data_IF_011157043745
#
_entry.id   IF_011157043745
#
_cell.length_a   1.000
_cell.length_b   1.000
_cell.length_c   1.000
_cell.angle_alpha   90.00
_cell.angle_beta   90.00
_cell.angle_gamma   90.00
#
_symmetry.space_group_name_H-M   'P 1'
#
loop_
_entity.id
_entity.type
_entity.pdbx_description
1 polymer ?
#
# COMPACT_ATOMS: atom_id res chain seq x y z
N UNK A 1 5.37 -74.23 -23.59
CA UNK A 1 4.85 -73.80 -22.40
C UNK A 1 5.44 -72.05 -22.02
N UNK A 2 4.36 -71.29 -21.27
CA UNK A 2 4.09 -69.75 -21.28
C UNK A 2 5.33 -69.54 -20.36
N UNK A 3 6.07 -68.48 -20.49
CA UNK A 3 6.93 -67.29 -19.29
C UNK A 3 6.06 -66.20 -19.22
N UNK A 4 5.44 -66.38 -18.23
CA UNK A 4 4.87 -64.74 -17.97
C UNK A 4 5.98 -64.14 -17.24
N UNK A 5 6.94 -63.17 -17.07
CA UNK A 5 7.45 -62.08 -16.55
C UNK A 5 6.97 -61.09 -16.26
N UNK A 6 5.88 -61.08 -14.50
CA UNK A 6 5.47 -59.71 -14.23
C UNK A 6 6.00 -58.65 -13.98
N UNK A 7 6.18 -57.69 -14.55
CA UNK A 7 6.91 -56.45 -14.71
C UNK A 7 6.06 -55.82 -13.33
N UNK A 8 6.99 -55.58 -12.41
CA UNK A 8 5.95 -54.80 -10.99
C UNK A 8 6.52 -53.10 -11.34
N UNK A 9 5.48 -52.98 -11.87
CA UNK A 9 5.59 -50.97 -12.25
C UNK A 9 5.47 -49.94 -10.61
N UNK A 10 6.58 -50.05 -10.18
CA UNK A 10 6.93 -49.49 -8.88
C UNK A 10 6.59 -48.16 -8.83
N UNK A 11 5.13 -47.50 -8.98
CA UNK A 11 4.77 -45.69 -9.43
C UNK A 11 5.28 -46.05 -7.76
N UNK A 12 5.96 -44.95 -7.68
CA UNK A 12 6.46 -44.19 -6.57
C UNK A 12 5.82 -42.60 -6.62
N UNK A 13 4.87 -42.51 -6.06
CA UNK A 13 4.13 -41.33 -5.73
C UNK A 13 4.68 -40.25 -5.20
N UNK A 14 5.75 -39.81 -5.45
CA UNK A 14 6.35 -38.48 -4.87
C UNK A 14 5.47 -37.39 -5.00
N UNK A 15 4.61 -37.90 -3.85
CA UNK A 15 3.72 -36.80 -3.17
C UNK A 15 4.19 -36.30 -2.41
N UNK A 16 5.22 -34.65 -2.60
CA UNK A 16 5.54 -33.43 -1.77
C UNK A 16 4.90 -32.97 -0.50
N UNK A 17 5.00 -34.10 0.15
CA UNK A 17 4.23 -33.88 1.66
C UNK A 17 3.97 -32.79 1.70
N UNK A 18 3.74 -31.20 1.85
CA UNK A 18 3.43 -30.12 2.99
C UNK A 18 2.54 -30.45 4.47
N UNK A 19 3.41 -31.38 4.31
CA UNK A 19 2.99 -31.80 6.32
C UNK A 19 4.48 -31.84 6.66
N UNK A 20 4.69 -31.39 7.74
CA UNK A 20 4.14 -30.88 8.59
C UNK A 20 5.35 -29.68 9.54
N UNK A 21 5.78 -28.16 8.34
CA UNK A 21 6.51 -27.39 8.80
C UNK A 21 6.41 -26.95 10.62
N UNK A 22 7.05 -27.09 11.36
CA UNK A 22 7.21 -26.17 12.66
C UNK A 22 6.87 -24.77 12.17
N UNK A 23 6.07 -24.49 13.21
CA UNK A 23 5.35 -22.90 13.26
C UNK A 23 6.54 -22.10 13.22
N UNK A 24 7.72 -22.15 14.11
CA UNK A 24 8.92 -20.87 13.67
C UNK A 24 9.74 -21.30 12.17
N UNK A 25 9.80 -21.96 11.38
CA UNK A 25 9.62 -22.67 10.16
C UNK A 25 8.83 -21.31 9.47
N UNK A 26 7.31 -21.82 9.75
CA UNK A 26 6.11 -20.97 8.60
C UNK A 26 6.82 -19.70 9.16
N UNK A 27 6.81 -19.18 10.18
CA UNK A 27 7.07 -17.61 10.46
C UNK A 27 7.93 -16.85 9.61
N UNK A 28 9.27 -17.60 9.64
CA UNK A 28 10.81 -17.75 9.43
C UNK A 28 10.06 -17.24 7.45
N UNK A 29 9.85 -18.59 7.09
CA UNK A 29 9.73 -18.40 5.39
C UNK A 29 8.66 -17.22 5.43
N UNK A 30 7.50 -17.35 5.83
CA UNK A 30 6.41 -16.58 5.75
C UNK A 30 7.29 -14.62 5.59
N UNK A 31 7.66 -14.36 6.46
CA UNK A 31 9.03 -13.45 6.83
C UNK A 31 9.85 -13.60 5.56
N UNK A 32 10.51 -14.09 5.40
CA UNK A 32 11.79 -14.29 3.90
C UNK A 32 10.95 -13.96 2.88
N UNK A 33 10.00 -14.63 1.79
CA UNK A 33 9.22 -14.74 1.37
C UNK A 33 8.72 -12.78 1.12
N UNK A 34 7.89 -12.47 2.30
CA UNK A 34 7.60 -11.44 2.68
C UNK A 34 8.76 -10.22 1.88
N UNK A 35 9.97 -9.71 2.46
CA UNK A 35 10.83 -8.88 2.00
C UNK A 35 11.74 -9.25 1.28
N UNK A 36 11.71 -10.62 0.26
CA UNK A 36 11.96 -10.98 -0.88
C UNK A 36 11.19 -10.44 -2.17
N UNK A 37 9.96 -9.97 -1.43
CA UNK A 37 8.85 -9.48 -2.74
C UNK A 37 9.12 -8.21 -3.03
N UNK A 38 9.04 -8.12 -4.46
CA UNK A 38 8.98 -6.79 -5.17
C UNK A 38 8.17 -7.14 -6.50
N UNK A 39 8.08 -5.28 -7.50
CA UNK A 39 7.11 -5.67 -8.41
C UNK A 39 6.87 -6.82 -9.46
N UNK A 40 8.37 -7.12 -9.45
CA UNK A 40 9.31 -7.82 -9.94
C UNK A 40 9.16 -9.63 -9.76
N UNK A 41 9.04 -9.89 -8.60
CA UNK A 41 8.49 -10.73 -7.77
C UNK A 41 7.73 -10.33 -6.65
N UNK A 42 6.10 -11.30 -7.05
CA UNK A 42 5.01 -11.24 -6.22
C UNK A 42 4.94 -12.17 -5.62
N UNK A 43 6.10 -12.48 -4.11
CA UNK A 43 6.25 -13.44 -3.59
C UNK A 43 5.47 -12.83 -2.17
N UNK A 44 4.31 -11.88 -2.48
CA UNK A 44 3.31 -12.13 -1.05
C UNK A 44 2.36 -13.12 -0.98
N UNK A 45 1.58 -13.38 -1.85
CA UNK A 45 1.22 -14.80 -2.46
C UNK A 45 1.89 -16.11 -1.99
N UNK A 46 3.28 -16.35 -1.77
CA UNK A 46 3.90 -17.32 -0.97
C UNK A 46 4.06 -16.62 0.63
N UNK A 47 4.18 -15.74 1.21
CA UNK A 47 4.02 -14.93 2.39
C UNK A 47 2.91 -15.08 2.96
N UNK A 48 1.55 -15.23 2.31
CA UNK A 48 0.60 -15.31 2.73
C UNK A 48 0.31 -16.68 3.24
N UNK A 49 0.76 -17.56 2.01
CA UNK A 49 0.57 -19.14 2.40
C UNK A 49 1.17 -19.67 3.50
N UNK A 50 2.40 -19.46 3.88
CA UNK A 50 3.01 -20.04 4.77
C UNK A 50 2.89 -18.84 6.15
N UNK A 51 2.52 -17.58 6.08
CA UNK A 51 1.99 -17.38 7.04
C UNK A 51 0.15 -17.21 7.52
N UNK A 52 -0.77 -17.83 7.05
CA UNK A 52 -1.61 -18.21 7.08
C UNK A 52 -1.53 -19.81 7.63
N UNK A 53 -0.75 -20.48 7.14
CA UNK A 53 -0.27 -22.30 8.19
C UNK A 53 0.20 -21.62 9.56
N UNK A 54 0.79 -20.39 9.40
CA UNK A 54 1.75 -20.52 11.00
C UNK A 54 0.33 -20.21 11.80
N UNK A 55 -0.27 -19.19 11.31
CA UNK A 55 -1.31 -18.79 12.84
C UNK A 55 -2.83 -19.36 12.61
N UNK A 56 -2.45 -20.45 12.19
CA UNK A 56 -3.34 -22.20 12.62
C UNK A 56 -2.62 -22.49 13.34
N UNK A 57 -1.14 -22.87 13.38
CA UNK A 57 -0.27 -24.03 14.12
C UNK A 57 -0.14 -22.78 15.77
N UNK A 58 0.00 -21.73 15.40
CA UNK A 58 -0.09 -20.65 16.62
C UNK A 58 -1.20 -19.66 16.48
N UNK A 59 -1.97 -19.43 17.32
CA UNK A 59 -3.37 -18.56 16.83
C UNK A 59 -3.07 -17.61 18.23
N UNK A 60 -1.70 -17.27 18.88
CA UNK A 60 -1.41 -16.36 19.53
C UNK A 60 -0.14 -15.62 19.13
N UNK A 61 -0.07 -15.93 17.61
CA UNK A 61 1.07 -14.95 17.65
C UNK A 61 0.64 -13.91 16.58
N UNK A 62 1.23 -12.90 17.81
CA UNK A 62 0.82 -11.07 17.35
C UNK A 62 2.03 -10.85 15.69
N UNK A 63 3.14 -11.48 15.61
CA UNK A 63 3.99 -11.35 14.74
C UNK A 63 3.59 -11.81 13.62
N UNK A 64 3.02 -13.29 13.49
CA UNK A 64 2.31 -13.59 12.18
C UNK A 64 1.61 -13.58 11.93
N UNK A 65 0.43 -12.80 12.78
CA UNK A 65 -0.71 -11.87 12.22
C UNK A 65 -0.08 -10.40 11.89
N UNK A 66 0.79 -9.99 12.29
CA UNK A 66 1.20 -8.90 11.46
C UNK A 66 1.95 -8.87 10.30
N UNK A 67 2.65 -9.46 10.08
CA UNK A 67 2.72 -9.73 8.85
C UNK A 67 2.14 -10.15 7.95
N UNK A 68 0.68 -11.08 8.22
CA UNK A 68 0.17 -11.76 7.70
C UNK A 68 -0.66 -10.67 7.20
N UNK A 69 -1.14 -9.66 7.43
CA UNK A 69 -1.95 -8.64 7.64
C UNK A 69 -1.22 -7.01 6.90
N UNK A 70 -0.02 -7.27 6.71
CA UNK A 70 1.23 -6.49 5.94
C UNK A 70 1.05 -7.61 4.52
N UNK A 71 1.10 -8.71 4.67
CA UNK A 71 1.32 -9.28 3.14
C UNK A 71 0.03 -9.03 2.32
N UNK A 72 -0.96 -8.87 2.97
CA UNK A 72 -2.70 -8.85 2.66
C UNK A 72 -3.16 -7.47 1.60
N UNK A 73 -2.14 -6.95 2.42
CA UNK A 73 -2.32 -5.00 2.43
C UNK A 73 -1.04 -5.15 0.69
N UNK A 74 0.11 -5.85 1.02
CA UNK A 74 1.22 -5.20 0.24
C UNK A 74 0.97 -6.11 -1.34
N UNK A 75 -0.22 -7.65 -1.13
CA UNK A 75 -1.03 -7.90 -2.41
C UNK A 75 -2.24 -6.85 -3.12
N UNK A 76 -2.49 -5.99 -2.19
CA UNK A 76 -3.43 -5.25 -2.64
C UNK A 76 -3.18 -4.39 -3.28
N UNK A 77 -2.05 -3.27 -2.45
CA UNK A 77 -1.70 -2.10 -3.03
C UNK A 77 -0.28 -2.23 -2.73
N UNK A 78 0.95 -2.75 -4.01
CA UNK A 78 2.22 -2.42 -3.61
C UNK A 78 2.59 -1.41 -3.23
N UNK A 79 1.97 -0.06 -3.91
CA UNK A 79 2.39 1.02 -3.32
C UNK A 79 1.18 2.11 -3.49
N UNK A 80 1.46 3.48 -3.83
CA UNK A 80 0.83 4.61 -3.98
C UNK A 80 -0.03 4.33 -5.63
N UNK A 81 0.80 3.69 -6.04
CA UNK A 81 0.20 4.01 -7.77
C UNK A 81 -0.94 2.83 -7.83
N UNK A 82 -1.33 1.67 -6.47
CA UNK A 82 -2.64 0.81 -6.51
C UNK A 82 -3.80 1.24 -6.08
N UNK A 83 -3.64 2.14 -5.16
CA UNK A 83 -4.59 2.73 -4.94
C UNK A 83 -5.56 3.12 -5.31
N UNK A 84 -5.75 3.36 -6.39
CA UNK A 84 -7.02 3.19 -7.46
C UNK A 84 -7.58 2.42 -7.92
N UNK A 85 -7.04 1.39 -7.25
CA UNK A 85 -7.98 -0.20 -7.74
C UNK A 85 -7.80 -0.91 -6.45
N UNK A 86 -7.97 -0.51 -5.34
CA UNK A 86 -8.37 -1.52 -4.08
C UNK A 86 -9.65 -2.52 -4.11
N UNK A 87 -9.04 -3.73 -3.48
CA UNK A 87 -10.15 -4.59 -3.52
C UNK A 87 -10.48 -4.76 -1.87
N UNK A 88 -11.80 -4.79 -1.52
CA UNK A 88 -12.61 -4.67 -0.25
C UNK A 88 -11.91 -5.77 0.55
N UNK A 89 -12.16 -6.92 -0.03
CA UNK A 89 -11.84 -8.80 0.57
C UNK A 89 -10.64 -8.48 0.82
N UNK A 90 -9.45 -7.73 0.36
CA UNK A 90 -7.99 -7.82 0.79
C UNK A 90 -7.69 -7.25 1.86
N UNK A 91 -8.52 -5.92 1.91
CA UNK A 91 -8.36 -4.73 3.10
C UNK A 91 -9.04 -5.29 4.45
N UNK A 92 -9.99 -6.16 4.46
CA UNK A 92 -11.12 -7.04 5.27
C UNK A 92 -9.71 -8.03 5.92
N UNK A 93 -9.29 -9.17 5.02
CA UNK A 93 -8.09 -9.75 5.21
C UNK A 93 -7.18 -9.32 5.91
N UNK A 94 -6.45 -8.13 5.49
CA UNK A 94 -5.04 -7.11 6.31
C UNK A 94 -5.99 -6.69 8.05
N UNK A 95 -7.03 -6.05 7.44
CA UNK A 95 -7.46 -5.07 8.66
C UNK A 95 -7.93 -6.49 9.94
N UNK A 96 -8.55 -7.79 9.16
CA UNK A 96 -8.89 -8.82 10.72
C UNK A 96 -7.57 -9.32 11.49
N UNK A 97 -6.14 -9.39 10.17
CA UNK A 97 -5.17 -9.95 10.98
C UNK A 97 -4.84 -8.75 11.63
N UNK A 98 -4.49 -7.29 11.64
CA UNK A 98 -4.19 -6.37 12.32
C UNK A 98 -4.59 -6.41 13.49
N UNK A 99 -6.17 -6.26 13.48
CA UNK A 99 -7.11 -6.36 14.64
C UNK A 99 -7.24 -7.72 15.49
N UNK A 100 -6.54 -8.47 14.78
CA UNK A 100 -6.16 -9.95 15.96
C UNK A 100 -5.10 -9.77 16.46
N UNK A 101 -3.54 -8.88 15.69
CA UNK A 101 -2.32 -7.90 16.52
C UNK A 101 -2.92 -7.54 17.78
N UNK A 102 -3.69 -6.03 17.49
CA UNK A 102 -4.11 -5.13 18.56
C UNK A 102 -4.92 -6.19 19.76
N UNK A 103 -5.81 -7.37 19.71
CA UNK A 103 -6.28 -8.04 20.28
C UNK A 103 -5.36 -8.69 21.29
N UNK A 104 -4.31 -9.17 20.60
CA UNK A 104 -3.11 -9.78 21.53
C UNK A 104 -2.48 -9.34 22.13
N UNK A 105 -2.15 -7.78 21.50
CA UNK A 105 -1.06 -7.17 22.02
C UNK A 105 -0.98 -5.30 21.71
N UNK A 106 -1.93 -4.81 22.61
CA UNK A 106 -2.09 -3.52 22.00
C UNK A 106 -1.27 -2.35 22.02
N UNK A 107 -0.26 -2.75 22.58
CA UNK A 107 0.99 -1.80 22.16
C UNK A 107 1.71 -2.96 21.77
N UNK A 108 2.08 -3.31 20.28
CA UNK A 108 2.76 -3.88 19.49
C UNK A 108 4.41 -3.72 19.87
N UNK A 109 5.29 -4.55 20.04
CA UNK A 109 6.64 -4.26 20.63
C UNK A 109 7.08 -5.65 19.48
N UNK A 110 6.63 -5.85 18.50
CA UNK A 110 7.09 -7.16 17.80
C UNK A 110 7.83 -6.07 16.33
N UNK A 111 8.77 -6.89 15.57
CA UNK A 111 9.35 -6.47 14.56
C UNK A 111 8.27 -6.14 13.93
N UNK A 112 8.53 -4.57 13.39
CA UNK A 112 7.97 -3.65 12.31
C UNK A 112 8.40 -3.02 11.11
N UNK A 113 7.45 -3.05 10.29
CA UNK A 113 7.63 -3.14 8.91
C UNK A 113 8.05 -1.52 8.67
N UNK A 114 6.56 -0.94 9.02
CA UNK A 114 6.97 0.71 8.53
C UNK A 114 6.00 1.34 9.95
N UNK A 115 4.52 0.57 9.60
CA UNK A 115 3.29 1.62 10.64
C UNK A 115 3.32 0.72 11.49
N UNK A 116 2.74 0.47 12.78
CA UNK A 116 2.09 -0.18 14.01
C UNK A 116 0.41 -0.57 13.63
N UNK A 117 -0.09 -1.78 13.75
CA UNK A 117 -1.01 -2.06 13.33
C UNK A 117 -2.30 -1.05 13.25
N UNK A 118 -2.70 -0.21 14.23
CA UNK A 118 -3.79 1.04 14.47
C UNK A 118 -3.53 1.69 13.02
N UNK A 119 -2.09 2.64 12.89
CA UNK A 119 -1.81 3.09 11.87
C UNK A 119 -1.66 2.50 10.70
N UNK A 120 -1.62 1.00 10.43
CA UNK A 120 -1.88 0.29 9.51
C UNK A 120 -3.33 0.07 9.02
N UNK A 121 -4.17 -0.01 9.43
CA UNK A 121 -5.43 -0.44 9.71
C UNK A 121 -5.96 0.82 9.14
N UNK A 122 -5.47 2.23 9.58
CA UNK A 122 -6.07 3.77 8.89
C UNK A 122 -5.75 3.92 7.95
N UNK A 123 -3.93 2.84 6.86
CA UNK A 123 -3.61 2.81 5.11
C UNK A 123 -4.48 2.07 4.76
N UNK A 124 -5.12 1.25 5.41
CA UNK A 124 -5.75 0.07 4.50
C UNK A 124 -6.97 0.69 3.87
N UNK A 125 -7.82 1.13 4.83
CA UNK A 125 -9.20 1.94 5.36
C UNK A 125 -9.50 3.27 4.72
N UNK A 126 -8.47 3.72 4.53
CA UNK A 126 -8.23 5.03 3.82
C UNK A 126 -7.72 5.25 2.52
N UNK A 127 -6.89 4.28 2.37
CA UNK A 127 -6.46 3.95 0.55
C UNK A 127 -8.06 3.31 -0.11
N UNK A 128 -8.48 2.37 1.16
CA UNK A 128 -9.72 2.18 -0.01
C UNK A 128 -10.87 3.15 0.01
N UNK A 129 -10.90 3.86 0.90
CA UNK A 129 -12.24 5.29 1.04
C UNK A 129 -11.52 6.10 -0.16
N UNK A 130 -10.25 6.24 -0.49
CA UNK A 130 -9.71 7.21 -1.73
C UNK A 130 -9.91 6.53 -3.16
N UNK A 131 -9.55 5.01 -2.91
CA UNK A 131 -10.08 4.86 -4.35
C UNK A 131 -11.72 4.60 -4.63
N UNK A 132 -12.43 4.51 -3.52
CA UNK A 132 -13.81 5.06 -3.66
C UNK A 132 -14.23 6.31 -4.47
N UNK A 133 -13.54 7.07 -3.47
CA UNK A 133 -13.76 8.81 -3.51
C UNK A 133 -13.38 8.64 -5.59
N UNK A 134 -12.01 8.24 -5.78
CA UNK A 134 -11.49 8.18 -7.01
C UNK A 134 -12.57 7.84 -8.48
N UNK A 135 -13.55 6.98 -7.98
CA UNK A 135 -14.35 5.95 -8.63
C UNK A 135 -15.56 6.55 -8.36
N UNK A 136 -16.36 8.09 -7.87
CA UNK A 136 -16.90 8.90 -7.59
C UNK A 136 -18.07 8.13 -6.25
N UNK A 137 -17.76 7.35 -5.53
CA UNK A 137 -18.74 6.54 -4.71
C UNK A 137 -18.54 7.04 -3.28
N UNK A 138 -18.58 8.56 -3.26
CA UNK A 138 -18.61 9.13 -1.88
C UNK A 138 -19.42 8.45 -0.81
N UNK A 139 -20.15 8.10 -0.90
CA UNK A 139 -20.97 7.15 0.53
C UNK A 139 -20.15 5.94 0.34
N UNK A 140 -19.33 5.15 -0.27
CA UNK A 140 -18.95 4.03 -0.29
C UNK A 140 -17.21 4.47 0.53
N UNK A 141 -16.71 5.53 -0.15
CA UNK A 141 -15.70 6.50 0.55
C UNK A 141 -16.01 6.45 1.89
N UNK A 142 -17.11 7.08 2.84
CA UNK A 142 -17.43 7.76 3.65
C UNK A 142 -17.96 5.91 4.81
N UNK A 143 -18.13 5.41 4.03
CA UNK A 143 -18.50 3.80 4.90
C UNK A 143 -17.03 3.52 5.28
N UNK A 144 -16.21 3.38 4.22
CA UNK A 144 -14.52 2.73 4.45
C UNK A 144 -13.90 3.55 5.37
N UNK A 145 -13.82 5.04 5.84
CA UNK A 145 -13.59 5.35 6.76
C UNK A 145 -13.82 5.12 7.80
N UNK A 146 -15.38 5.08 8.55
CA UNK A 146 -16.25 5.16 9.64
C UNK A 146 -15.77 3.47 9.48
N UNK A 147 -15.41 2.19 8.51
CA UNK A 147 -15.18 0.99 9.00
C UNK A 147 -13.78 1.10 9.77
N UNK A 148 -12.86 1.91 9.28
CA UNK A 148 -11.33 1.99 10.04
C UNK A 148 -10.97 2.71 11.41
N UNK A 149 -11.97 3.60 11.37
CA UNK A 149 -12.66 3.84 12.64
C UNK A 149 -12.62 2.87 13.52
N UNK A 150 -14.22 2.56 13.43
CA UNK A 150 -14.70 1.12 14.18
C UNK A 150 -13.75 0.20 14.63
N UNK A 151 -12.59 -0.38 13.57
CA UNK A 151 -11.87 -1.47 13.57
C UNK A 151 -10.47 -0.86 14.36
N UNK A 152 -10.40 0.39 14.90
CA UNK A 152 -9.19 0.77 15.64
C UNK A 152 -7.97 1.49 14.80
N UNK A 153 -8.77 2.03 13.46
CA UNK A 153 -7.64 3.23 12.95
C UNK A 153 -8.36 4.29 13.25
N UNK A 154 -7.87 5.63 12.59
CA UNK A 154 -8.22 6.36 12.90
C UNK A 154 -8.40 7.02 14.61
N UNK A 155 -7.56 6.66 15.15
CA UNK A 155 -7.73 6.99 16.84
C UNK A 155 -8.06 8.30 17.08
N UNK A 156 -8.40 9.18 18.46
CA UNK A 156 -9.08 10.20 18.34
C UNK A 156 -7.72 10.89 18.58
N UNK A 157 -6.33 10.21 18.65
CA UNK A 157 -5.15 11.40 18.91
C UNK A 157 -4.86 11.83 17.76
N UNK A 158 -4.52 10.56 16.71
CA UNK A 158 -4.59 11.22 15.23
C UNK A 158 -5.12 12.27 14.67
N UNK A 159 -6.60 11.48 14.81
CA UNK A 159 -7.55 12.89 14.15
C UNK A 159 -7.58 14.20 14.71
N UNK A 160 -7.08 14.48 16.25
CA UNK A 160 -7.31 15.66 16.83
C UNK A 160 -5.95 16.82 16.28
N UNK A 161 -5.12 16.09 16.41
CA UNK A 161 -3.70 16.36 15.58
C UNK A 161 -4.00 17.01 14.14
N UNK A 162 -4.51 16.18 13.32
CA UNK A 162 -4.84 16.93 11.95
C UNK A 162 -5.85 17.66 12.26
N UNK A 163 -7.30 17.78 13.10
CA UNK A 163 -8.27 18.26 12.99
C UNK A 163 -7.56 19.87 13.25
N UNK A 164 -6.59 19.83 14.48
CA UNK A 164 -5.53 21.39 14.45
C UNK A 164 -5.19 21.72 13.59
N UNK A 165 -4.39 20.82 12.66
CA UNK A 165 -4.02 21.48 11.35
C UNK A 165 -4.63 21.88 10.42
N UNK A 166 -5.89 21.28 9.97
CA UNK A 166 -6.48 21.97 8.96
C UNK A 166 -7.47 22.97 9.67
N UNK A 167 -7.79 23.31 10.85
CA UNK A 167 -8.22 24.78 11.51
C UNK A 167 -7.15 25.87 11.51
N UNK A 168 -6.08 25.50 11.20
CA UNK A 168 -5.17 26.43 11.15
C UNK A 168 -4.68 27.36 9.99
N UNK A 169 -4.98 26.35 9.00
CA UNK A 169 -4.99 26.84 7.48
C UNK A 169 -6.49 28.26 7.31
N UNK A 170 -5.62 28.90 6.35
CA UNK A 170 -6.87 30.46 5.92
C UNK A 170 -7.68 29.46 4.97
N UNK A 171 -8.62 31.05 4.98
CA UNK A 171 -9.81 30.35 3.76
C UNK A 171 -9.52 30.20 2.14
N UNK A 172 -9.76 28.58 2.21
CA UNK A 172 -9.02 28.78 0.50
C UNK A 172 -7.61 28.28 0.70
N UNK A 173 -7.00 27.39 1.59
CA UNK A 173 -5.68 27.22 1.29
C UNK A 173 -5.35 25.73 0.59
N UNK A 174 -4.29 25.59 0.15
CA UNK A 174 -4.16 24.69 -0.11
C UNK A 174 -3.16 23.88 1.06
N UNK A 175 -3.95 22.59 1.53
CA UNK A 175 -2.34 22.37 2.48
C UNK A 175 -2.09 20.82 1.92
N UNK A 176 -0.47 21.27 1.51
CA UNK A 176 0.18 20.02 0.97
C UNK A 176 0.79 19.06 2.36
N UNK A 177 0.59 17.64 2.29
CA UNK A 177 1.01 16.47 2.73
C UNK A 177 1.42 15.63 2.35
N UNK A 178 1.91 14.59 3.38
CA UNK A 178 2.87 13.60 2.72
C UNK A 178 2.22 12.45 3.62
N UNK A 179 2.30 10.91 3.06
CA UNK A 179 2.26 9.81 4.36
C UNK A 179 0.90 9.84 4.82
N UNK A 180 0.10 8.22 5.06
CA UNK A 180 -0.87 8.23 5.44
C UNK A 180 -1.58 8.31 6.92
N UNK A 181 -0.40 8.89 8.02
CA UNK A 181 -0.86 9.61 9.36
C UNK A 181 -1.34 10.70 8.93
N UNK A 182 -1.04 11.63 7.91
CA UNK A 182 -1.44 12.45 7.64
C UNK A 182 -2.68 12.78 6.51
N UNK A 183 -2.28 12.76 5.27
CA UNK A 183 -2.96 12.67 4.38
C UNK A 183 -4.84 12.12 4.53
N UNK A 184 -4.54 10.70 5.14
CA UNK A 184 -6.02 9.82 5.39
C UNK A 184 -6.92 10.30 6.13
N UNK A 185 -6.05 10.46 7.24
CA UNK A 185 -7.19 11.21 8.93
C UNK A 185 -7.33 12.93 7.98
N UNK A 186 -6.50 13.56 7.48
CA UNK A 186 -7.55 14.63 6.80
C UNK A 186 -8.40 14.40 5.87
N UNK A 187 -8.33 13.80 5.05
CA UNK A 187 -9.39 13.28 4.34
C UNK A 187 -10.98 12.64 4.95
N UNK A 188 -10.23 11.72 6.21
CA UNK A 188 -11.25 11.38 7.34
C UNK A 188 -12.16 12.78 7.47
N UNK A 189 -11.55 13.29 7.83
CA UNK A 189 -12.53 14.69 8.57
C UNK A 189 -12.72 15.66 7.24
N UNK A 190 -12.54 15.55 6.00
CA UNK A 190 -13.33 16.50 5.19
C UNK A 190 -14.92 15.79 5.16
N UNK A 191 -14.06 14.42 4.30
CA UNK A 191 -15.44 13.14 4.10
C UNK A 191 -16.18 13.13 4.90
N UNK A 192 -16.15 12.24 6.26
CA UNK A 192 -16.68 11.84 6.87
C UNK A 192 -17.34 12.83 8.24
N UNK A 193 -16.59 14.15 8.37
CA UNK A 193 -17.44 14.85 9.42
C UNK A 193 -17.32 15.85 8.66
N UNK A 194 -17.19 16.63 7.45
CA UNK A 194 -17.34 17.97 6.96
C UNK A 194 -16.55 18.93 7.35
N UNK A 195 -15.58 18.28 8.18
CA UNK A 195 -14.81 20.24 8.64
C UNK A 195 -13.94 20.54 7.11
N UNK A 196 -13.79 21.92 7.00
CA UNK A 196 -13.50 22.91 6.19
C UNK A 196 -12.66 22.01 4.47
N UNK A 197 -14.23 21.83 4.21
CA UNK A 197 -13.98 21.24 3.02
C UNK A 197 -13.22 22.53 1.87
N UNK A 198 -13.25 23.75 2.33
CA UNK A 198 -13.05 24.69 1.50
C UNK A 198 -11.25 24.73 1.05
N UNK A 199 -10.79 23.69 2.22
CA UNK A 199 -9.35 23.56 2.13
C UNK A 199 -8.65 22.77 0.44
N UNK A 200 -8.19 22.70 0.16
CA UNK A 200 -7.66 21.44 -1.31
C UNK A 200 -6.43 20.70 -0.48
N UNK A 201 -6.85 19.56 0.06
CA UNK A 201 -5.31 18.35 0.00
C UNK A 201 -4.86 17.57 -0.92
N UNK A 202 -3.77 17.53 -1.06
CA UNK A 202 -2.45 17.54 -1.88
C UNK A 202 -1.41 16.81 -0.85
N UNK A 203 -1.61 15.69 -1.66
CA UNK A 203 -0.22 14.65 -0.96
C UNK A 203 0.55 14.78 -1.68
N UNK A 204 1.82 15.19 -2.00
CA UNK A 204 2.63 15.23 -2.81
C UNK A 204 3.50 14.26 -2.92
N UNK A 205 3.19 12.95 -2.54
CA UNK A 205 3.67 11.90 -2.79
C UNK A 205 2.80 10.94 -3.70
N UNK A 206 2.14 11.30 -3.86
CA UNK A 206 0.78 10.38 -4.60
C UNK A 206 0.75 11.43 -6.19
N UNK A 207 1.37 12.55 -6.27
CA UNK A 207 1.74 13.43 -7.66
C UNK A 207 2.32 12.39 -8.80
N UNK A 208 3.20 11.74 -8.45
CA UNK A 208 3.58 10.97 -9.25
C UNK A 208 2.90 9.40 -9.69
N UNK A 209 2.06 9.16 -9.24
CA UNK A 209 0.84 8.26 -9.38
C UNK A 209 0.01 9.00 -10.84
N UNK A 210 -0.71 8.08 -11.61
CA UNK A 210 -1.23 8.46 -12.90
C UNK A 210 -2.74 8.57 -12.24
N UNK A 211 -3.41 8.08 -10.90
CA UNK A 211 -4.64 8.39 -10.33
C UNK A 211 -5.03 9.75 -9.84
N UNK A 212 -3.90 10.34 -9.07
CA UNK A 212 -4.31 11.50 -8.35
C UNK A 212 -3.99 12.07 -8.92
N UNK A 213 -3.24 12.87 -9.82
CA UNK A 213 -3.18 14.18 -10.50
C UNK A 213 -4.83 14.15 -11.53
N UNK A 214 -5.15 13.08 -11.99
CA UNK A 214 -6.80 13.16 -12.23
C UNK A 214 -7.74 13.23 -11.40
N UNK A 215 -7.58 12.62 -10.14
CA UNK A 215 -8.35 13.14 -8.65
C UNK A 215 -8.54 14.14 -8.63
N UNK A 216 -7.38 15.19 -8.47
CA UNK A 216 -6.92 16.61 -8.51
C UNK A 216 -7.99 17.59 -9.19
N UNK A 217 -7.44 17.26 -10.79
CA UNK A 217 -8.27 17.99 -11.79
C UNK A 217 -10.12 17.60 -11.75
N UNK A 218 -10.53 16.72 -11.69
CA UNK A 218 -11.64 16.08 -11.62
C UNK A 218 -12.68 16.90 -10.11
N UNK A 219 -11.76 17.34 -9.30
CA UNK A 219 -12.45 18.05 -8.48
C UNK A 219 -12.47 19.12 -8.46
N UNK A 220 -11.89 19.76 -9.12
CA UNK A 220 -11.30 21.34 -9.64
C UNK A 220 -10.73 21.90 -8.59
N UNK A 221 -9.57 20.72 -7.39
CA UNK A 221 -8.95 21.44 -6.73
C UNK A 221 -7.55 21.88 -7.16
N UNK A 222 -6.83 21.65 -7.93
CA UNK A 222 -6.07 22.40 -8.40
C UNK A 222 -5.74 22.39 -10.53
N UNK A 223 -5.28 23.01 -10.90
CA UNK A 223 -4.92 23.17 -12.65
C UNK A 223 -3.38 22.90 -12.39
N UNK A 224 -3.31 21.92 -13.60
CA UNK A 224 -1.68 21.74 -14.18
C UNK A 224 -1.76 22.69 -15.52
N UNK A 225 -0.62 23.01 -15.25
CA UNK A 225 -0.06 23.92 -16.76
C UNK A 225 0.16 22.82 -17.70
N UNK A 226 0.76 21.23 -17.41
CA UNK A 226 0.83 20.17 -18.69
C UNK A 226 -0.87 19.81 -19.10
N UNK A 227 -1.11 19.35 -20.00
CA UNK A 227 -2.46 18.59 -20.88
C UNK A 227 -2.32 17.40 -20.10
N UNK A 228 -3.64 17.07 -19.64
CA UNK A 228 -3.84 15.60 -19.21
C UNK A 228 -3.18 14.34 -20.07
N UNK A 229 -3.65 14.47 -21.15
CA UNK A 229 -2.40 13.66 -22.28
C UNK A 229 -0.33 13.13 -22.05
N UNK A 230 -0.05 14.58 -21.76
CA UNK A 230 1.01 14.38 -20.73
C UNK A 230 0.80 13.98 -18.94
N UNK A 231 0.15 14.36 -18.29
CA UNK A 231 0.10 13.95 -17.52
C UNK A 231 -0.20 12.35 -16.37
N UNK A 232 -1.23 11.86 -17.87
CA UNK A 232 -1.52 10.35 -17.93
C UNK A 232 -0.07 9.43 -18.48
N UNK A 233 0.77 9.98 -18.77
CA UNK A 233 2.13 9.73 -19.41
C UNK A 233 2.87 9.33 -17.85
N UNK A 234 3.06 9.79 -16.99
CA UNK A 234 4.20 10.04 -15.43
C UNK A 234 3.90 8.66 -14.98
N UNK A 235 5.19 8.16 -15.49
CA UNK A 235 5.54 6.76 -15.03
C UNK A 235 7.11 6.36 -14.54
N UNK A 236 7.19 5.15 -13.89
CA UNK A 236 8.36 4.89 -13.54
C UNK A 236 8.96 3.83 -14.76
N UNK A 237 10.27 4.46 -15.29
CA UNK A 237 10.77 4.02 -16.12
C UNK A 237 12.21 3.38 -15.99
N UNK A 238 12.28 2.36 -16.54
CA UNK A 238 14.01 1.61 -16.18
C UNK A 238 14.57 2.39 -16.51
N UNK A 239 16.07 3.00 -15.92
CA UNK A 239 16.77 3.85 -16.32
C UNK A 239 18.01 3.72 -16.14
N UNK A 240 18.46 3.84 -17.53
CA UNK A 240 20.11 3.35 -17.24
C UNK A 240 20.74 4.99 -16.77
N UNK A 241 21.87 5.29 -16.03
CA UNK A 241 22.47 6.44 -16.25
C UNK A 241 22.97 6.80 -16.99
N UNK A 242 22.57 7.73 -17.74
CA UNK A 242 23.24 8.68 -18.58
C UNK A 242 23.11 10.20 -18.74
N UNK A 243 24.17 10.89 -19.27
CA UNK A 243 24.42 12.33 -19.36
C UNK A 243 23.13 12.83 -19.57
N UNK A 244 22.27 13.81 -19.23
CA UNK A 244 21.33 14.65 -20.16
C UNK A 244 21.70 16.07 -20.13
N UNK A 245 21.63 16.61 -21.11
CA UNK A 245 21.96 17.90 -21.67
C UNK A 245 20.53 18.54 -22.27
N UNK A 246 20.34 19.36 -21.29
CA UNK A 246 19.24 20.88 -21.71
C UNK A 246 19.62 21.67 -22.29
N UNK A 247 19.41 22.51 -23.15
CA UNK A 247 19.95 23.69 -23.66
C UNK A 247 18.79 25.24 -23.37
N UNK A 248 19.19 26.28 -22.53
CA UNK A 248 18.32 27.33 -22.50
C UNK A 248 18.16 27.85 -23.58
N UNK A 249 16.93 28.00 -23.99
CA UNK A 249 16.32 28.08 -24.82
C UNK A 249 16.42 29.58 -25.34
N UNK A 250 16.83 30.87 -24.15
CA UNK A 250 17.43 31.96 -24.51
C UNK A 250 18.90 32.16 -24.70
N UNK A 251 19.46 31.50 -24.15
CA UNK A 251 21.34 32.01 -23.64
C UNK A 251 21.72 30.83 -24.94
N UNK A 252 21.15 29.81 -25.39
CA UNK A 252 21.59 28.71 -25.84
C UNK A 252 22.71 27.92 -25.21
N UNK A 253 22.96 28.15 -23.86
CA UNK A 253 23.74 27.58 -22.85
C UNK A 253 23.83 26.56 -22.80
N UNK A 254 24.68 24.97 -22.55
CA UNK A 254 24.07 23.98 -22.47
C UNK A 254 24.23 23.62 -20.92
N UNK A 255 23.36 22.60 -20.36
CA UNK A 255 23.75 22.17 -19.03
C UNK A 255 23.51 20.61 -19.03
N UNK A 256 24.72 20.21 -18.69
CA UNK A 256 24.68 18.51 -19.02
C UNK A 256 25.23 18.09 -17.55
N UNK A 257 24.39 16.86 -17.12
CA UNK A 257 25.01 16.28 -16.07
C UNK A 257 24.80 14.65 -15.87
N UNK A 258 25.20 14.29 -14.96
CA UNK A 258 24.95 12.44 -15.21
C UNK A 258 23.70 12.00 -14.18
N UNK A 259 22.94 11.69 -15.03
CA UNK A 259 21.29 11.52 -14.32
C UNK A 259 21.41 9.83 -13.53
N UNK A 260 21.29 9.81 -12.88
CA UNK A 260 21.39 8.40 -12.27
C UNK A 260 19.82 8.20 -12.12
N UNK A 261 19.52 6.59 -11.67
CA UNK A 261 17.83 6.33 -11.41
C UNK A 261 18.05 6.79 -10.19
N UNK A 262 16.48 7.34 -9.60
CA UNK A 262 16.28 8.06 -8.78
C UNK A 262 14.75 6.80 -7.83
N UNK A 263 14.38 5.71 -8.57
CA UNK A 263 14.08 5.10 -7.91
C UNK A 263 14.32 3.78 -7.52
N UNK A 264 14.33 2.85 -6.42
CA UNK A 264 15.06 2.01 -6.28
C UNK A 264 16.18 1.22 -7.09
N UNK A 265 17.41 2.38 -7.06
CA UNK A 265 18.24 2.33 -8.01
C UNK A 265 18.41 1.99 -9.72
N UNK A 266 17.20 1.54 -10.13
CA UNK A 266 16.68 1.11 -11.35
C UNK A 266 15.93 2.09 -12.02
N UNK A 267 14.95 2.67 -11.49
CA UNK A 267 13.88 3.79 -11.83
C UNK A 267 14.09 5.29 -12.28
N UNK A 268 13.53 5.79 -13.07
CA UNK A 268 13.08 7.36 -12.91
C UNK A 268 11.83 7.18 -13.69
N UNK A 269 11.18 8.49 -12.66
CA UNK A 269 9.89 9.12 -13.04
C UNK A 269 9.90 9.69 -14.56
N UNK A 270 9.48 9.62 -15.38
CA UNK A 270 9.32 9.70 -16.60
C UNK A 270 7.68 10.65 -16.76
#
# INVERSE_FOLDING_TARGET
MKLFLLFFLTCIFLSVSAQNMPFDSLLKKGKEEFYNSSEEKPGYNSAIKYLEAAVKLNPNSSEAYYFLGYAYSRKNSFDGRSIGAMQLNLVIKASEALERVIKLTPLYTGESVVLDPYSKISSEWGSLALSYYNSNKIDSAKWAFTQGKKRGGFDDFILSVNREIIKSCTQKAILITSGDNYTLPLHYLQIVEGLRKDVSLIDVSLLNTVWYPQLLISNSLITFDEPKSVIDTVEYRLWKEKIITISDAKSNKKFSWLVKPAYEKQYMLR
#
